data_IF_879299758619
#
_entry.id   IF_879299758619
#
_cell.length_a   1.000
_cell.length_b   1.000
_cell.length_c   1.000
_cell.angle_alpha   90.00
_cell.angle_beta   90.00
_cell.angle_gamma   90.00
#
_symmetry.space_group_name_H-M   'P 1'
#
loop_
_entity.id
_entity.type
_entity.pdbx_description
1 polymer ?
#
# COMPACT_ATOMS: atom_id res chain seq x y z
N UNK A 1 -11.49 -11.48 -22.40
CA UNK A 1 -10.46 -11.55 -21.87
C UNK A 1 -9.80 -13.46 -21.98
N UNK A 2 -8.64 -13.74 -23.00
CA UNK A 2 -8.36 -14.77 -22.70
C UNK A 2 -7.95 -15.47 -21.66
N UNK A 3 -7.61 -16.72 -21.07
CA UNK A 3 -7.05 -17.02 -19.72
C UNK A 3 -5.14 -16.73 -20.01
N UNK A 4 -4.69 -16.64 -20.93
CA UNK A 4 -3.53 -15.67 -21.31
C UNK A 4 -3.51 -14.22 -21.15
N UNK A 5 -4.18 -13.56 -21.15
CA UNK A 5 -4.34 -12.28 -21.05
C UNK A 5 -4.61 -11.91 -18.94
N UNK A 6 -5.65 -13.17 -18.89
CA UNK A 6 -5.57 -13.12 -17.27
C UNK A 6 -4.44 -13.80 -16.21
N UNK A 7 -3.56 -13.93 -16.92
CA UNK A 7 -2.10 -14.43 -16.30
C UNK A 7 -1.50 -13.84 -16.42
N UNK A 8 -1.19 -12.97 -17.32
CA UNK A 8 -0.44 -11.75 -17.36
C UNK A 8 -0.65 -10.39 -16.71
N UNK A 9 -1.60 -10.15 -16.90
CA UNK A 9 -2.67 -9.18 -15.92
C UNK A 9 -2.08 -9.35 -14.35
N UNK A 10 -2.24 -10.68 -14.07
CA UNK A 10 -2.07 -11.15 -12.76
C UNK A 10 -0.69 -10.85 -12.36
N UNK A 11 0.09 -11.54 -12.69
CA UNK A 11 2.11 -11.30 -13.00
C UNK A 11 2.28 -10.33 -12.62
N UNK A 12 1.94 -9.06 -13.56
CA UNK A 12 2.32 -8.10 -14.30
C UNK A 12 1.68 -7.07 -12.37
N UNK A 13 0.99 -7.03 -12.41
CA UNK A 13 0.36 -6.72 -11.34
C UNK A 13 0.96 -7.18 -9.89
N UNK A 14 1.22 -7.96 -9.86
CA UNK A 14 1.30 -8.73 -8.51
C UNK A 14 2.87 -7.98 -8.40
N UNK A 15 3.86 -8.01 -9.46
CA UNK A 15 5.20 -7.58 -9.24
C UNK A 15 5.03 -6.55 -9.05
N UNK A 16 4.18 -5.14 -9.70
CA UNK A 16 4.20 -4.22 -9.48
C UNK A 16 3.95 -3.76 -8.45
N UNK A 17 2.85 -4.69 -7.44
CA UNK A 17 2.37 -4.54 -6.15
C UNK A 17 3.74 -4.20 -5.22
N UNK A 18 4.67 -5.11 -5.53
CA UNK A 18 5.52 -5.97 -4.59
C UNK A 18 6.73 -4.54 -4.69
N UNK A 19 6.83 -3.92 -5.91
CA UNK A 19 7.69 -2.49 -6.32
C UNK A 19 7.01 -1.58 -5.30
N UNK A 20 6.04 -1.75 -5.30
CA UNK A 20 4.92 -0.66 -4.41
C UNK A 20 5.42 -0.85 -3.25
N UNK A 21 4.96 -2.01 -2.40
CA UNK A 21 5.37 -2.05 -1.17
C UNK A 21 6.50 -1.56 -1.13
N UNK A 22 7.57 -2.24 -1.67
CA UNK A 22 9.25 -1.67 -0.93
C UNK A 22 9.16 -0.53 -0.89
N UNK A 23 8.81 0.32 -2.14
CA UNK A 23 9.11 1.64 -2.11
C UNK A 23 8.37 2.62 -1.37
N UNK A 24 7.20 2.14 -0.69
CA UNK A 24 6.66 2.83 -0.02
C UNK A 24 7.24 2.86 1.27
N UNK A 25 7.13 1.58 1.79
CA UNK A 25 7.75 1.16 3.17
C UNK A 25 9.06 1.96 3.20
N UNK A 26 10.24 2.12 2.24
CA UNK A 26 11.26 2.72 2.32
C UNK A 26 11.02 4.20 2.82
N UNK A 27 10.21 4.67 2.22
CA UNK A 27 10.14 6.13 2.06
C UNK A 27 9.28 6.38 3.37
N UNK A 28 8.64 6.01 3.87
CA UNK A 28 7.89 6.14 5.34
C UNK A 28 8.73 5.68 6.28
N UNK A 29 9.64 4.63 6.35
CA UNK A 29 10.47 4.35 7.55
C UNK A 29 11.77 5.37 7.27
N UNK A 30 12.11 5.88 6.26
CA UNK A 30 13.15 6.99 6.04
C UNK A 30 12.38 8.17 7.12
N UNK A 31 11.54 8.81 7.22
CA UNK A 31 10.69 9.95 7.06
C UNK A 31 10.72 9.34 8.73
N UNK A 32 10.39 8.41 9.09
CA UNK A 32 10.10 7.99 10.75
C UNK A 32 11.24 8.14 11.63
N UNK A 33 12.75 7.61 10.65
CA UNK A 33 13.90 7.37 11.32
C UNK A 33 14.16 9.08 11.43
N UNK A 34 14.04 9.92 10.49
CA UNK A 34 14.57 11.73 10.21
C UNK A 34 13.45 12.06 11.43
N UNK A 35 12.47 11.80 11.27
CA UNK A 35 11.82 12.54 12.66
C UNK A 35 12.06 12.11 13.97
N UNK A 36 12.80 10.64 14.37
CA UNK A 36 13.28 10.28 15.78
C UNK A 36 14.44 10.93 15.38
N UNK A 37 15.60 10.91 14.42
CA UNK A 37 16.69 11.94 15.07
C UNK A 37 16.91 13.55 15.29
N UNK A 38 15.36 14.22 15.03
CA UNK A 38 14.97 15.46 15.53
C UNK A 38 14.65 15.51 16.97
N UNK A 39 14.79 14.26 17.50
CA UNK A 39 14.50 14.53 18.84
C UNK A 39 16.39 13.21 19.61
N UNK A 40 17.33 13.55 19.14
CA UNK A 40 18.26 12.90 19.32
C UNK A 40 18.29 11.20 19.54
N UNK A 41 17.17 10.79 18.79
CA UNK A 41 17.03 9.10 19.32
C UNK A 41 17.54 8.46 18.02
N UNK A 42 19.07 7.86 18.01
CA UNK A 42 19.31 7.18 17.04
C UNK A 42 18.22 5.47 16.92
N UNK A 43 17.85 5.37 15.48
CA UNK A 43 17.24 4.28 14.97
C UNK A 43 17.65 3.88 13.94
N UNK A 44 17.37 2.16 13.73
CA UNK A 44 17.95 1.50 12.84
C UNK A 44 16.44 1.08 11.92
N UNK A 45 16.41 1.37 10.84
CA UNK A 45 15.85 0.36 9.70
C UNK A 45 16.04 -0.90 9.37
N UNK A 46 15.28 -2.20 9.87
CA UNK A 46 15.14 -2.96 9.37
C UNK A 46 13.77 -3.56 8.25
N UNK A 47 14.46 -4.77 7.55
CA UNK A 47 13.21 -5.20 6.91
C UNK A 47 11.71 -5.39 7.81
N UNK A 48 11.91 -5.86 8.56
CA UNK A 48 10.64 -6.36 9.47
C UNK A 48 10.24 -5.22 10.84
N UNK A 49 10.80 -4.25 11.10
CA UNK A 49 10.64 -3.05 11.93
C UNK A 49 11.84 -1.83 12.04
N UNK A 50 11.17 -0.89 12.53
CA UNK A 50 11.76 0.20 12.80
C UNK A 50 12.68 0.01 14.32
N UNK A 51 14.45 0.02 14.52
CA UNK A 51 14.26 0.14 16.35
C UNK A 51 14.73 0.99 16.61
N UNK A 52 13.96 1.55 17.77
CA UNK A 52 14.77 2.80 17.84
C UNK A 52 15.49 2.76 19.36
N UNK A 53 16.56 3.27 19.52
CA UNK A 53 17.74 2.86 20.40
C UNK A 53 17.51 4.21 21.24
N UNK A 54 16.43 3.93 22.13
CA UNK A 54 16.19 4.36 23.65
C UNK A 54 15.28 3.95 24.62
N UNK A 55 15.53 4.25 26.00
CA UNK A 55 14.78 3.51 26.73
C UNK A 55 13.29 4.00 27.11
N UNK A 56 12.66 3.25 27.86
CA UNK A 56 11.05 3.26 27.43
C UNK A 56 10.57 4.20 28.33
N UNK A 57 11.73 4.83 29.41
CA UNK A 57 11.23 6.17 30.15
C UNK A 57 12.26 7.38 29.94
N UNK A 58 12.84 7.61 28.68
CA UNK A 58 13.44 8.27 28.06
C UNK A 58 12.37 9.18 27.47
N UNK A 59 11.17 8.85 26.50
CA UNK A 59 10.36 8.58 25.55
C UNK A 59 9.82 10.02 26.56
N UNK A 60 10.02 10.96 25.31
CA UNK A 60 8.92 11.98 26.08
C UNK A 60 7.59 12.49 25.08
N UNK A 61 6.05 12.84 25.57
CA UNK A 61 5.49 12.76 24.84
C UNK A 61 5.44 13.19 23.55
N UNK A 62 5.81 14.62 22.75
CA UNK A 62 6.48 14.58 21.67
C UNK A 62 7.22 14.44 21.05
N UNK A 63 7.72 13.33 21.56
CA UNK A 63 8.86 12.74 20.36
C UNK A 63 7.83 11.30 20.06
N UNK A 64 6.96 11.04 20.85
CA UNK A 64 6.10 9.64 20.28
C UNK A 64 5.15 10.62 19.53
N UNK A 65 4.81 10.91 19.51
CA UNK A 65 3.59 12.10 18.58
C UNK A 65 4.52 12.11 17.55
N UNK A 66 5.05 12.87 17.58
CA UNK A 66 6.02 13.54 16.05
C UNK A 66 6.21 12.08 15.68
N UNK A 67 7.44 11.48 16.05
CA UNK A 67 8.12 10.19 15.52
C UNK A 67 6.95 8.68 14.75
N UNK A 68 6.08 8.62 15.46
CA UNK A 68 4.59 7.80 15.19
C UNK A 68 3.57 8.15 14.17
N UNK A 69 3.69 9.64 14.17
CA UNK A 69 2.68 10.08 13.55
C UNK A 69 3.50 10.88 11.75
N UNK A 70 4.63 11.04 11.67
CA UNK A 70 5.50 11.69 10.84
C UNK A 70 4.97 10.25 9.68
N UNK A 71 5.69 8.88 10.06
CA UNK A 71 4.63 8.03 8.83
C UNK A 71 3.74 7.84 7.90
N UNK A 72 2.72 7.86 8.75
CA UNK A 72 1.51 7.74 8.37
C UNK A 72 1.12 9.18 7.60
N UNK A 73 1.45 10.51 8.30
CA UNK A 73 0.98 11.57 7.73
C UNK A 73 1.86 11.92 6.49
N UNK A 74 2.75 11.28 6.30
CA UNK A 74 4.20 11.39 5.17
C UNK A 74 3.75 10.46 3.95
N UNK A 75 2.93 8.95 4.15
CA UNK A 75 1.99 8.46 3.50
C UNK A 75 0.83 9.01 3.37
N UNK A 76 0.07 9.77 4.06
CA UNK A 76 -1.04 10.54 3.24
C UNK A 76 -0.69 11.51 2.23
N UNK A 77 0.45 12.13 2.51
CA UNK A 77 0.73 13.48 1.60
C UNK A 77 1.34 12.89 0.33
N UNK A 78 2.41 11.85 0.15
CA UNK A 78 2.89 10.75 -0.73
C UNK A 78 1.75 10.58 -1.83
N UNK A 79 0.95 9.97 -0.93
CA UNK A 79 -0.73 9.36 -1.17
C UNK A 79 -1.56 10.28 -2.44
N UNK A 80 -1.79 11.26 -1.96
CA UNK A 80 -1.89 12.41 -2.01
C UNK A 80 -1.35 12.29 -3.50
N UNK A 81 -0.60 13.09 -3.62
CA UNK A 81 0.28 13.93 -4.44
C UNK A 81 0.43 12.45 -5.91
N UNK A 82 0.59 11.12 -5.37
CA UNK A 82 0.78 9.98 -6.60
C UNK A 82 -0.75 10.19 -7.08
N UNK A 83 -2.00 9.82 -6.14
CA UNK A 83 -3.25 10.30 -6.59
C UNK A 83 -3.14 11.39 -7.44
N UNK A 84 -2.98 12.52 -8.00
CA UNK A 84 -3.13 13.78 -8.52
C UNK A 84 -2.28 13.36 -9.87
N UNK A 85 -1.13 12.80 -9.46
CA UNK A 85 0.01 12.26 -10.77
C UNK A 85 -1.18 11.16 -11.53
N UNK A 86 -1.57 10.23 -10.79
CA UNK A 86 -2.37 9.59 -11.70
C UNK A 86 -3.75 9.74 -12.17
N UNK A 87 -3.93 10.57 -11.86
CA UNK A 87 -5.36 11.32 -12.64
C UNK A 87 -5.00 12.11 -13.85
N UNK A 88 -3.57 12.87 -14.03
CA UNK A 88 -2.59 13.02 -14.78
C UNK A 88 -2.28 12.09 -16.56
N UNK A 89 -2.09 11.37 -15.81
CA UNK A 89 -1.78 9.79 -16.68
C UNK A 89 -2.87 8.35 -17.21
N UNK A 90 -4.28 9.00 -16.55
CA UNK A 90 -5.13 7.21 -16.41
C UNK A 90 -5.82 7.32 -17.72
N UNK A 91 -5.54 7.93 -18.71
CA UNK A 91 -5.86 7.82 -20.10
C UNK A 91 -4.74 6.93 -20.96
N UNK A 92 -3.08 7.34 -20.11
CA UNK A 92 -2.28 6.46 -20.85
C UNK A 92 -2.29 5.43 -21.00
N UNK A 93 -1.34 4.60 -21.76
CA UNK A 93 -1.37 2.98 -21.62
C UNK A 93 -0.07 2.25 -20.89
N UNK A 94 0.08 3.45 -20.72
CA UNK A 94 1.73 2.90 -19.70
C UNK A 94 1.13 1.98 -18.64
N UNK A 95 2.69 1.09 -18.10
CA UNK A 95 2.41 -0.14 -17.18
C UNK A 95 2.32 1.05 -15.76
N UNK A 96 3.35 2.06 -15.66
CA UNK A 96 3.75 3.00 -14.72
C UNK A 96 2.29 3.26 -13.88
N UNK A 97 1.11 3.26 -14.47
CA UNK A 97 0.05 3.93 -13.55
C UNK A 97 -0.12 2.90 -12.81
N UNK A 98 -0.47 1.80 -13.35
CA UNK A 98 -0.69 0.77 -11.88
C UNK A 98 0.42 0.63 -11.03
N UNK A 99 1.27 0.68 -11.42
CA UNK A 99 2.93 1.06 -9.96
C UNK A 99 1.79 2.27 -9.36
N UNK A 100 2.07 3.38 -9.95
CA UNK A 100 1.27 4.63 -9.80
C UNK A 100 0.05 4.23 -8.42
N UNK A 101 -0.70 3.52 -9.46
CA UNK A 101 -2.15 3.51 -8.37
C UNK A 101 -1.79 2.19 -7.20
N UNK A 102 -1.02 1.46 -7.03
CA UNK A 102 -0.48 0.40 -6.01
C UNK A 102 -0.10 0.89 -5.10
N UNK A 103 1.16 2.01 -5.82
CA UNK A 103 1.74 3.40 -4.59
C UNK A 103 0.50 4.11 -3.50
N UNK A 104 -0.29 4.31 -4.31
CA UNK A 104 -1.55 5.29 -3.65
C UNK A 104 -2.35 4.53 -3.13
N UNK A 105 -2.23 2.67 -3.20
CA UNK A 105 -3.06 2.26 -2.24
C UNK A 105 -2.46 1.83 -0.85
N UNK A 106 -1.36 1.61 -0.72
CA UNK A 106 -0.12 1.47 0.13
C UNK A 106 -0.21 2.26 1.15
N UNK A 107 0.09 3.90 0.62
CA UNK A 107 0.29 4.94 1.35
C UNK A 107 -1.43 5.03 1.95
N UNK A 108 -2.70 5.10 1.01
CA UNK A 108 -3.02 4.54 2.09
C UNK A 108 -3.68 3.87 3.48
N UNK A 109 -2.98 2.76 3.11
CA UNK A 109 -3.16 1.53 4.02
C UNK A 109 -2.49 2.04 5.01
N UNK A 110 -1.04 2.79 4.45
CA UNK A 110 0.10 3.29 5.88
C UNK A 110 -0.90 4.70 6.66
N UNK A 111 -1.15 5.30 6.03
CA UNK A 111 -2.45 6.34 6.90
C UNK A 111 -3.64 5.65 7.60
N UNK A 112 -4.86 5.04 7.05
CA UNK A 112 -5.94 4.60 7.48
C UNK A 112 -5.84 3.15 8.41
N UNK A 113 -5.11 2.19 7.62
CA UNK A 113 -4.98 1.06 7.86
C UNK A 113 -4.00 0.93 9.44
N UNK A 114 -2.88 1.47 9.48
CA UNK A 114 -2.19 2.36 10.55
C UNK A 114 -3.22 2.73 11.56
N UNK A 115 -3.76 4.02 11.38
CA UNK A 115 -4.85 4.43 12.57
C UNK A 115 -5.28 3.47 12.91
N UNK A 116 -6.26 2.64 11.95
CA UNK A 116 -7.15 2.07 12.52
C UNK A 116 -6.82 0.40 13.73
N UNK A 117 -5.55 -0.23 12.81
CA UNK A 117 -4.78 -0.93 13.30
C UNK A 117 -3.91 -0.42 14.94
N UNK A 118 -3.36 0.23 14.80
CA UNK A 118 -2.53 1.11 15.69
C UNK A 118 -3.76 1.32 17.12
N UNK A 119 -4.90 1.82 16.66
CA UNK A 119 -6.08 1.80 17.56
C UNK A 119 -6.21 0.57 18.35
N UNK A 120 -6.59 -0.32 17.94
CA UNK A 120 -6.73 -1.94 18.03
C UNK A 120 -5.37 -2.41 18.87
N UNK A 121 -4.45 -2.24 18.17
CA UNK A 121 -3.34 -3.11 19.13
C UNK A 121 -2.18 -1.93 19.90
N UNK A 122 -2.82 -1.11 19.95
CA UNK A 122 -1.76 0.11 20.56
C UNK A 122 -0.23 -0.57 19.88
N UNK A 123 -0.17 -0.22 18.69
CA UNK A 123 1.27 -0.14 17.98
C UNK A 123 0.90 0.65 17.10
N UNK A 124 2.53 1.39 16.30
CA UNK A 124 2.29 2.38 15.33
C UNK A 124 1.39 3.65 15.59
N UNK A 125 0.91 3.73 14.82
CA UNK A 125 0.43 5.20 14.99
C UNK A 125 -0.99 5.08 16.38
N UNK A 126 -0.77 3.71 16.93
CA UNK A 126 -1.75 3.55 18.23
C UNK A 126 -1.02 4.68 19.57
N UNK A 127 0.34 4.32 19.22
CA UNK A 127 1.03 5.32 20.32
C UNK A 127 0.94 6.66 20.67
N UNK A 128 0.78 7.16 19.00
CA UNK A 128 0.02 8.50 19.44
C UNK A 128 -1.34 8.68 20.21
N UNK A 129 -2.17 7.75 19.86
CA UNK A 129 -3.53 8.07 20.65
C UNK A 129 -3.19 7.82 22.03
N UNK A 130 -2.28 6.55 22.34
CA UNK A 130 -2.95 6.38 23.84
C UNK A 130 -1.60 7.86 24.67
N UNK A 131 -0.79 8.32 24.04
CA UNK A 131 -0.31 10.02 24.33
C UNK A 131 -0.70 10.82 23.94
N UNK A 132 -1.66 11.05 23.65
CA UNK A 132 -3.10 11.91 23.74
C UNK A 132 -4.12 11.80 24.39
N UNK A 133 -3.90 10.43 25.28
CA UNK A 133 -4.77 10.25 26.40
C UNK A 133 -6.17 10.18 26.16
N UNK A 134 -6.71 9.44 24.92
CA UNK A 134 -7.78 9.36 24.59
C UNK A 134 -8.06 7.86 25.02
N UNK A 135 -9.76 8.18 25.69
CA UNK A 135 -10.45 7.09 26.26
C UNK A 135 -10.36 6.11 25.05
N UNK A 136 -11.13 5.06 25.46
CA UNK A 136 -11.53 3.90 24.59
C UNK A 136 -12.96 4.27 23.83
N UNK A 137 -13.44 5.41 24.21
CA UNK A 137 -14.85 5.84 22.65
C UNK A 137 -13.86 6.48 21.55
N UNK A 138 -12.83 7.19 22.14
CA UNK A 138 -11.66 8.09 21.32
C UNK A 138 -11.44 7.32 19.96
N UNK A 139 -10.53 5.72 20.83
CA UNK A 139 -10.24 4.77 20.25
C UNK A 139 -10.87 4.32 18.75
N UNK A 140 -12.56 3.91 19.26
CA UNK A 140 -13.33 3.32 18.80
C UNK A 140 -13.65 4.52 17.98
N UNK A 141 -13.52 5.70 17.81
CA UNK A 141 -14.17 6.43 17.02
C UNK A 141 -13.36 6.74 15.99
N UNK A 142 -11.88 7.21 16.31
CA UNK A 142 -10.62 6.86 15.31
C UNK A 142 -10.84 6.02 14.30
N UNK A 143 -10.90 4.37 15.04
CA UNK A 143 -10.94 3.26 14.37
C UNK A 143 -12.37 2.86 13.34
N UNK A 144 -13.67 3.50 13.78
CA UNK A 144 -14.69 3.38 12.80
C UNK A 144 -14.30 4.63 11.76
N UNK A 145 -13.79 5.67 12.06
CA UNK A 145 -13.55 6.66 10.90
C UNK A 145 -12.81 6.34 9.74
N UNK A 146 -11.82 5.27 10.37
CA UNK A 146 -10.40 5.14 9.04
C UNK A 146 -11.04 3.51 8.31
N UNK A 147 -11.74 2.79 9.17
CA UNK A 147 -12.55 1.85 8.45
C UNK A 147 -13.58 2.33 7.34
N UNK A 148 -14.60 3.26 7.80
CA UNK A 148 -15.36 4.24 6.59
C UNK A 148 -14.89 5.28 5.40
N UNK A 149 -13.93 6.01 5.86
CA UNK A 149 -12.32 6.22 5.09
C UNK A 149 -12.07 5.51 4.10
N UNK A 150 -11.26 4.10 4.67
CA UNK A 150 -10.85 3.54 3.48
C UNK A 150 -12.28 2.55 3.05
N UNK A 151 -13.17 2.17 3.24
CA UNK A 151 -14.19 1.79 2.39
C UNK A 151 -15.02 2.91 1.18
N UNK A 152 -14.89 4.29 1.72
CA UNK A 152 -15.37 4.90 1.10
C UNK A 152 -14.40 5.82 -0.33
N UNK A 153 -13.06 5.37 -0.11
CA UNK A 153 -11.63 5.41 -1.05
C UNK A 153 -11.61 4.51 -1.61
N UNK A 154 -12.12 3.38 -1.42
CA UNK A 154 -12.61 2.27 -2.41
C UNK A 154 -13.54 2.47 -3.46
N UNK A 155 -15.05 3.28 -2.88
CA UNK A 155 -15.58 3.09 -3.66
C UNK A 155 -15.65 4.25 -4.97
N UNK A 156 -14.32 5.47 -4.17
CA UNK A 156 -14.00 6.09 -5.17
C UNK A 156 -13.13 5.72 -6.34
N UNK A 157 -12.21 4.59 -5.77
CA UNK A 157 -11.07 4.08 -6.39
C UNK A 157 -11.67 2.94 -7.30
N UNK A 158 -13.13 2.59 -7.51
CA UNK A 158 -13.04 1.32 -8.14
C UNK A 158 -13.16 2.02 -9.82
N UNK A 159 -13.22 3.15 -10.19
CA UNK A 159 -13.18 3.86 -11.59
C UNK A 159 -11.84 2.91 -12.42
N UNK A 160 -11.11 4.16 -11.37
CA UNK A 160 -9.51 4.40 -11.43
C UNK A 160 -8.88 3.11 -11.83
N UNK A 161 -9.50 2.40 -10.65
CA UNK A 161 -8.69 0.81 -10.99
C UNK A 161 -9.37 0.31 -12.51
N UNK A 162 -10.75 0.29 -13.03
CA UNK A 162 -11.05 -0.29 -14.39
C UNK A 162 -9.99 0.53 -15.52
N UNK A 163 -9.85 1.84 -15.34
CA UNK A 163 -9.13 2.42 -15.90
C UNK A 163 -7.99 2.00 -16.83
N UNK A 164 -7.11 1.35 -15.51
CA UNK A 164 -6.12 0.39 -15.81
C UNK A 164 -5.98 -0.76 -16.68
N UNK A 165 -7.43 -1.16 -17.16
CA UNK A 165 -7.46 -2.22 -18.53
C UNK A 165 -6.89 -1.59 -19.70
N UNK A 166 -6.82 -0.37 -19.85
CA UNK A 166 -6.32 0.32 -20.90
C UNK A 166 -4.83 0.29 -21.17
N UNK A 167 -4.24 -0.69 -20.71
CA UNK A 167 -2.81 -1.03 -20.29
C UNK A 167 -2.75 -2.41 -21.17
N UNK A 168 -3.78 -3.22 -21.29
CA UNK A 168 -3.61 -4.58 -21.67
C UNK A 168 -4.60 -4.71 -23.06
N UNK A 169 -5.75 -4.32 -22.95
CA UNK A 169 -7.28 -4.68 -23.65
C UNK A 169 -7.73 -2.94 -23.78
N UNK A 170 -8.41 -2.86 -25.53
CA UNK A 170 -8.83 -1.61 -26.19
C UNK A 170 -10.06 -1.33 -25.43
N UNK A 171 -11.04 -2.94 -24.73
CA UNK A 171 -12.26 -3.01 -24.71
C UNK A 171 -12.42 -3.90 -23.58
N UNK A 172 -13.00 -2.90 -22.43
CA UNK A 172 -13.59 -3.74 -21.45
C UNK A 172 -15.05 -4.10 -21.06
N UNK A 173 -15.12 -5.06 -21.64
CA UNK A 173 -17.14 -5.37 -21.59
C UNK A 173 -17.37 -5.29 -19.82
N UNK A 174 -18.64 -5.23 -19.87
CA UNK A 174 -19.06 -4.99 -18.38
C UNK A 174 -18.94 -6.05 -17.49
N UNK A 175 -19.27 -7.60 -18.32
CA UNK A 175 -18.92 -9.01 -17.74
C UNK A 175 -18.00 -9.35 -17.46
N UNK A 176 -16.93 -8.63 -17.71
CA UNK A 176 -15.07 -8.66 -17.29
C UNK A 176 -14.69 -7.97 -16.28
N UNK A 177 -15.38 -6.87 -16.18
CA UNK A 177 -14.94 -5.92 -15.29
C UNK A 177 -14.63 -6.61 -13.63
N UNK A 178 -15.42 -7.44 -13.16
CA UNK A 178 -15.33 -8.50 -11.80
C UNK A 178 -13.69 -8.87 -12.01
N UNK A 179 -14.02 -9.58 -13.06
CA UNK A 179 -12.36 -10.91 -13.41
C UNK A 179 -11.56 -9.74 -13.36
N UNK A 180 -11.52 -8.25 -14.26
CA UNK A 180 -10.59 -7.98 -14.39
C UNK A 180 -9.76 -7.38 -13.21
N UNK A 181 -10.37 -6.93 -12.68
CA UNK A 181 -10.55 -6.72 -10.70
C UNK A 181 -10.19 -7.91 -10.20
N UNK A 182 -10.21 -8.76 -10.07
CA UNK A 182 -10.05 -10.34 -9.38
C UNK A 182 -8.41 -10.59 -9.79
N UNK A 183 -7.89 -10.43 -11.37
CA UNK A 183 -6.82 -10.55 -11.74
C UNK A 183 -5.94 -9.66 -11.41
N UNK A 184 -6.26 -8.19 -11.52
CA UNK A 184 -5.16 -7.44 -11.52
C UNK A 184 -5.13 -6.33 -10.07
N UNK A 185 -5.86 -6.66 -9.10
CA UNK A 185 -5.86 -5.57 -7.90
C UNK A 185 -6.04 -7.28 -6.82
N UNK A 186 -6.96 -7.80 -6.82
CA UNK A 186 -7.86 -8.63 -5.85
C UNK A 186 -6.04 -10.21 -5.55
N UNK A 187 -5.65 -10.70 -6.30
CA UNK A 187 -5.15 -11.96 -6.76
C UNK A 187 -3.56 -11.44 -6.22
N UNK A 188 -3.28 -10.15 -6.83
CA UNK A 188 -1.83 -9.45 -6.49
C UNK A 188 -1.75 -9.01 -5.63
N UNK A 189 -2.66 -8.60 -4.81
CA UNK A 189 -2.91 -8.38 -3.20
C UNK A 189 -2.72 -9.50 -2.47
N UNK A 190 -3.25 -10.64 -2.78
CA UNK A 190 -3.21 -11.72 -1.73
C UNK A 190 -2.11 -12.60 -1.61
N UNK A 191 -1.55 -12.97 -2.96
CA UNK A 191 0.23 -13.71 -3.19
C UNK A 191 1.00 -12.67 -3.05
N UNK A 192 0.91 -11.31 -3.26
CA UNK A 192 1.67 -10.38 -2.90
C UNK A 192 1.80 -10.17 -1.40
N UNK A 193 0.85 -10.47 -0.63
CA UNK A 193 1.39 -10.29 0.82
C UNK A 193 1.82 -11.65 1.32
N UNK A 194 1.83 -12.90 0.62
CA UNK A 194 2.25 -13.99 1.29
C UNK A 194 3.40 -14.19 0.54
N UNK A 195 3.99 -13.38 -0.77
CA UNK A 195 5.66 -13.27 -0.65
C UNK A 195 5.98 -12.26 0.06
N UNK A 196 5.36 -11.13 0.55
CA UNK A 196 6.27 -10.43 1.64
C UNK A 196 6.23 -10.95 2.78
N UNK A 197 4.77 -11.30 3.44
CA UNK A 197 5.52 -12.50 4.51
C UNK A 197 6.24 -13.13 4.47
N UNK A 198 6.80 -14.50 3.40
CA UNK A 198 8.14 -14.80 3.27
C UNK A 198 9.03 -14.27 3.62
N UNK A 199 9.37 -13.22 2.54
CA UNK A 199 10.59 -12.28 2.72
C UNK A 199 10.81 -11.48 3.68
N UNK A 200 9.49 -11.56 4.56
CA UNK A 200 10.13 -11.11 6.24
C UNK A 200 9.91 -12.07 7.62
N UNK A 201 9.80 -13.37 6.64
CA UNK A 201 9.83 -14.42 7.92
C UNK A 201 11.18 -14.53 8.50
N UNK A 202 11.58 -14.38 9.79
CA UNK A 202 10.66 -14.96 11.10
C UNK A 202 10.13 -14.01 11.70
N UNK A 203 10.69 -12.48 11.19
CA UNK A 203 10.62 -11.18 12.06
C UNK A 203 8.69 -10.40 11.30
N UNK A 204 8.07 -11.22 10.77
CA UNK A 204 6.87 -10.57 10.86
C UNK A 204 6.06 -10.38 12.10
N UNK A 205 5.63 -9.51 12.36
CA UNK A 205 4.54 -9.21 13.46
C UNK A 205 2.73 -9.39 12.77
N UNK A 206 2.20 -9.74 14.07
CA UNK A 206 0.73 -9.75 14.13
C UNK A 206 -0.06 -8.45 13.45
N UNK A 207 0.06 -7.48 13.94
CA UNK A 207 0.31 -6.22 13.36
C UNK A 207 0.45 -5.44 12.33
N UNK A 208 1.47 -5.82 11.58
CA UNK A 208 1.99 -5.73 9.81
C UNK A 208 1.36 -6.50 8.89
N UNK A 209 0.72 -7.87 9.83
CA UNK A 209 -0.24 -8.65 8.90
C UNK A 209 -1.83 -8.03 8.47
N UNK A 210 -2.41 -7.27 9.55
CA UNK A 210 -3.41 -6.85 9.90
C UNK A 210 -3.76 -5.77 9.50
N UNK A 211 -2.11 -4.60 9.54
CA UNK A 211 -2.01 -3.73 8.98
C UNK A 211 -2.50 -3.82 7.04
N UNK A 212 -1.28 -4.82 6.28
CA UNK A 212 -1.36 -5.25 5.46
C UNK A 212 -3.04 -5.88 4.67
N UNK A 213 -3.52 -6.46 5.51
CA UNK A 213 -5.06 -7.12 5.62
C UNK A 213 -5.94 -5.93 5.30
N UNK A 214 -6.12 -4.82 5.98
CA UNK A 214 -6.89 -4.09 6.22
C UNK A 214 -7.17 -3.45 4.78
N UNK A 215 -6.63 -3.45 3.58
CA UNK A 215 -6.30 -3.28 2.63
C UNK A 215 -7.40 -4.05 1.80
N UNK A 216 -8.48 -5.64 1.96
CA UNK A 216 -9.54 -5.87 2.31
C UNK A 216 -10.36 -5.00 2.22
N UNK A 217 -10.76 -3.91 2.98
CA UNK A 217 -11.84 -3.20 3.61
C UNK A 217 -11.82 -2.24 2.32
N UNK A 218 -10.75 -1.76 1.73
CA UNK A 218 -10.47 -1.05 0.53
C UNK A 218 -11.00 -1.65 -0.64
N UNK A 219 -10.51 -3.18 -0.80
CA UNK A 219 -10.62 -3.95 -2.44
C UNK A 219 -12.09 -4.36 -2.29
N UNK A 220 -12.74 -4.43 -1.22
CA UNK A 220 -14.48 -5.12 -1.28
C UNK A 220 -14.77 -4.43 -1.96
N UNK A 221 -14.98 -2.43 -1.69
CA UNK A 221 -16.20 -1.73 -2.64
C UNK A 221 -15.95 -1.35 -4.15
N UNK A 222 -14.27 -1.52 -4.32
CA UNK A 222 -14.13 -1.89 -5.31
C UNK A 222 -14.48 -2.87 -6.56
N UNK A 223 -14.07 -4.14 -5.79
CA UNK A 223 -15.15 -5.60 -6.33
C UNK A 223 -16.45 -5.63 -6.43
N UNK A 224 -16.91 -4.88 -5.98
CA UNK A 224 -18.30 -4.85 -5.96
C UNK A 224 -19.00 -3.86 -6.85
N UNK A 225 -18.26 -2.26 -7.16
CA UNK A 225 -18.57 -1.35 -7.94
C UNK A 225 -18.41 -1.39 -8.84
N UNK A 226 -17.45 -2.51 -9.32
CA UNK A 226 -16.79 -2.82 -10.63
C UNK A 226 -17.57 -3.89 -11.56
N UNK A 227 -18.87 -4.67 -10.75
CA UNK A 227 -19.58 -4.85 -11.46
C UNK A 227 -20.99 -4.29 -11.72
N UNK A 228 -20.79 -3.04 -11.51
CA UNK A 228 -21.90 -1.90 -11.66
C UNK A 228 -21.44 -1.18 -13.29
N UNK A 229 -20.55 -1.24 -13.10
CA UNK A 229 -19.63 -0.30 -14.67
C UNK A 229 -20.28 -0.98 -15.84
N UNK A 230 -20.59 0.13 -16.67
CA UNK A 230 -21.15 -0.24 -18.19
C UNK A 230 -19.50 -0.60 -19.04
N UNK A 231 -19.53 -1.32 -20.08
CA UNK A 231 -18.60 -1.02 -21.02
C UNK A 231 -17.61 0.01 -20.97
N UNK A 232 -16.44 -0.11 -20.78
CA UNK A 232 -15.35 0.41 -21.14
C UNK A 232 -14.63 0.34 -22.60
N UNK A 233 -14.50 1.72 -23.44
CA UNK A 233 -13.33 1.65 -24.51
C UNK A 233 -12.37 2.48 -24.60
N UNK A 234 -11.94 2.11 -25.20
CA UNK A 234 -10.08 2.62 -25.18
C UNK A 234 -9.74 3.02 -26.60
N UNK A 235 -8.43 3.59 -26.74
CA UNK A 235 -8.16 3.91 -27.98
C UNK A 235 -7.79 3.15 -28.95
N UNK A 236 -8.34 3.38 -30.64
CA UNK A 236 -8.03 2.35 -31.08
C UNK A 236 -6.66 1.25 -31.28
N UNK A 237 -5.67 1.84 -31.39
CA UNK A 237 -4.43 1.00 -31.34
C UNK A 237 -4.54 -0.10 -30.63
N UNK A 238 -4.55 -1.43 -31.54
CA UNK A 238 -4.08 -2.48 -31.02
C UNK A 238 -3.26 -2.75 -30.18
N UNK A 239 -3.59 -2.96 -28.99
CA UNK A 239 -3.14 -3.49 -27.77
C UNK A 239 -3.26 -4.93 -27.44
N UNK A 240 -2.03 -5.22 -27.36
CA UNK A 240 -1.45 -6.95 -26.83
C UNK A 240 -0.92 -7.00 -25.40
N UNK A 241 -1.61 -8.13 -24.55
CA UNK A 241 -0.76 -8.17 -22.61
C UNK A 241 -0.09 -8.64 -23.31
N UNK A 242 1.48 -8.31 -22.56
CA UNK A 242 2.57 -8.40 -22.72
C UNK A 242 3.63 -8.28 -21.30
N UNK A 243 4.16 -9.73 -21.16
CA UNK A 243 4.76 -9.52 -19.51
C UNK A 243 5.86 -8.21 -19.66
N UNK A 244 5.77 -7.65 -18.76
CA UNK A 244 6.73 -6.98 -18.32
C UNK A 244 8.01 -7.48 -17.43
N UNK A 245 8.78 -7.52 -18.47
CA UNK A 245 10.40 -8.63 -17.85
C UNK A 245 11.17 -7.68 -16.84
N UNK A 246 11.27 -6.22 -17.77
CA UNK A 246 11.72 -5.38 -16.60
C UNK A 246 10.89 -5.25 -15.33
N UNK A 247 9.51 -5.19 -14.98
CA UNK A 247 8.90 -5.23 -13.85
C UNK A 247 9.42 -6.00 -12.87
N UNK A 248 9.39 -7.34 -13.80
CA UNK A 248 9.59 -8.81 -12.66
C UNK A 248 11.18 -8.21 -12.18
N UNK A 249 12.13 -8.09 -13.53
CA UNK A 249 13.44 -7.69 -12.55
C UNK A 249 13.29 -7.13 -11.61
N UNK A 250 13.03 -5.80 -11.97
CA UNK A 250 13.25 -4.50 -10.26
C UNK A 250 12.36 -5.02 -9.48
N UNK A 251 11.66 -6.28 -9.68
CA UNK A 251 10.87 -6.17 -8.21
C UNK A 251 12.10 -7.88 -7.54
N UNK A 252 12.27 -8.35 -8.30
CA UNK A 252 13.32 -9.50 -7.56
C UNK A 252 14.46 -8.66 -7.22
N UNK A 253 14.78 -7.40 -7.73
CA UNK A 253 16.45 -6.76 -7.59
C UNK A 253 15.82 -5.72 -6.09
N UNK A 254 14.64 -5.40 -6.16
CA UNK A 254 14.14 -4.94 -5.00
C UNK A 254 14.36 -5.28 -3.63
N UNK A 255 13.36 -6.87 -3.66
CA UNK A 255 13.21 -8.00 -2.83
C UNK A 255 14.32 -8.01 -2.23
N UNK A 256 15.38 -8.71 -3.08
CA UNK A 256 16.60 -8.80 -3.13
C UNK A 256 17.48 -7.83 -1.56
N UNK A 257 17.48 -6.74 -2.36
CA UNK A 257 17.82 -5.58 -1.72
C UNK A 257 16.91 -5.52 -0.60
N UNK A 258 16.16 -5.63 -0.18
CA UNK A 258 15.23 -5.13 0.89
C UNK A 258 15.55 -5.99 1.76
N UNK A 259 15.42 -7.41 1.76
CA UNK A 259 15.97 -8.52 2.39
C UNK A 259 16.91 -8.22 2.82
N UNK A 260 18.40 -7.77 2.31
CA UNK A 260 19.97 -8.24 2.55
C UNK A 260 20.50 -7.22 2.91
N UNK A 261 19.75 -5.36 2.72
CA UNK A 261 20.26 -4.35 2.76
C UNK A 261 19.69 -4.10 4.66
N UNK A 262 18.38 -3.90 4.64
CA UNK A 262 17.62 -3.87 5.66
C UNK A 262 17.67 -5.08 6.78
N UNK A 263 18.62 -6.75 6.46
CA UNK A 263 18.62 -7.87 6.82
C UNK A 263 19.59 -7.00 8.23
N UNK A 264 20.90 -6.53 8.05
CA UNK A 264 21.78 -5.88 8.38
C UNK A 264 21.76 -4.33 9.40
N UNK A 265 20.29 -3.83 9.17
CA UNK A 265 19.79 -2.90 9.59
C UNK A 265 20.83 -1.30 9.05
N UNK A 266 19.82 -0.56 8.92
CA UNK A 266 20.37 0.52 8.39
C UNK A 266 20.16 1.53 9.30
N UNK A 267 21.45 2.03 10.04
CA UNK A 267 21.62 3.04 10.94
C UNK A 267 21.80 4.70 10.70
N UNK A 268 20.78 5.49 10.82
CA UNK A 268 20.86 6.77 11.05
C UNK A 268 21.34 8.10 12.10
#
# INVERSE_FOLDING_TARGET
MSRRENLIIWINSTTLFLVAYVLVYSVIGLATIISASAFDISAELFYNQIYFHIRSRDWTSDAVKVVFSTGPILALLVGLVLWILYTKVEEEAGILKVLVLWMVMHCIIYFFGDMMMGALFSQGFGYVIMYLYFMDTGKMIITLFALMALFTIGLIMARQTLYTANTYVNTLHARQTKRFVLFQFLLPFLIGNIIIILVKFPGITLFEIFLNGSMVILMIPIYIRAGMMQDLFFEEEAKSATISWISILIAIILLIIFRIIFGFGVRF
#
